data_IF_075057695658
#
_entry.id   IF_075057695658
#
_cell.length_a   1.000
_cell.length_b   1.000
_cell.length_c   1.000
_cell.angle_alpha   90.00
_cell.angle_beta   90.00
_cell.angle_gamma   90.00
#
_symmetry.space_group_name_H-M   'P 1'
#
loop_
_entity.id
_entity.type
_entity.pdbx_description
1 polymer ?
#
# COMPACT_ATOMS: atom_id res chain seq x y z
N UNK A 1 0.70 3.49 -15.03
CA UNK A 1 1.70 3.61 -14.49
C UNK A 1 1.43 1.84 -13.80
N UNK A 2 2.31 1.17 -13.36
CA UNK A 2 2.91 0.03 -12.68
C UNK A 2 2.77 -0.32 -11.19
N UNK A 3 1.90 -0.58 -11.08
CA UNK A 3 1.93 -0.73 -9.09
C UNK A 3 2.68 -2.13 -8.87
N UNK A 4 3.40 -2.05 -8.04
CA UNK A 4 4.25 -2.92 -7.15
C UNK A 4 3.54 -3.44 -5.77
N UNK A 5 2.75 -2.73 -5.24
CA UNK A 5 1.93 -2.70 -4.08
C UNK A 5 -0.05 -2.34 -4.03
N UNK A 6 -0.79 -2.71 -4.16
CA UNK A 6 -1.83 -1.88 -3.77
C UNK A 6 -2.64 -2.00 -2.58
N UNK A 7 -2.85 -1.30 -1.66
CA UNK A 7 -3.78 -1.18 -0.59
C UNK A 7 -5.04 -0.81 -0.85
N UNK A 8 -6.01 -1.82 -0.35
CA UNK A 8 -7.08 -1.47 -0.21
C UNK A 8 -7.65 -0.56 0.54
N UNK A 9 -8.97 -0.08 0.55
CA UNK A 9 -9.56 0.59 1.46
C UNK A 9 -10.25 -0.06 2.81
N UNK A 10 -9.90 -1.23 2.63
CA UNK A 10 -10.77 -2.03 4.00
C UNK A 10 -9.52 -2.97 4.43
N UNK A 11 -9.80 -3.47 5.94
CA UNK A 11 -8.93 -4.46 6.73
C UNK A 11 -9.61 -5.83 5.74
N UNK A 12 -8.17 -6.78 6.22
CA UNK A 12 -8.18 -8.07 5.63
C UNK A 12 -10.12 -8.78 6.33
N UNK A 13 -10.37 -8.30 7.24
CA UNK A 13 -12.16 -8.77 7.46
C UNK A 13 -13.08 -8.42 6.49
N UNK A 14 -12.65 -7.40 5.98
CA UNK A 14 -13.46 -6.74 4.72
C UNK A 14 -14.08 -5.33 5.29
N UNK A 15 -13.88 -4.90 6.56
CA UNK A 15 -14.40 -3.39 6.85
C UNK A 15 -13.75 -2.49 6.06
N UNK A 16 -14.68 -1.12 6.04
CA UNK A 16 -14.41 -0.43 5.07
C UNK A 16 -12.90 0.38 6.54
N UNK A 17 -12.20 0.57 5.98
CA UNK A 17 -11.45 1.86 6.77
C UNK A 17 -12.16 2.99 7.04
N UNK A 18 -11.90 4.22 8.03
CA UNK A 18 -11.96 4.77 8.88
C UNK A 18 -11.09 5.67 9.38
N UNK A 19 -10.98 6.83 9.16
CA UNK A 19 -12.23 7.63 8.37
C UNK A 19 -12.49 7.60 6.88
N UNK A 20 -13.77 7.36 6.71
CA UNK A 20 -14.58 7.52 5.16
C UNK A 20 -14.49 8.72 5.31
N UNK A 21 -13.96 9.24 4.08
CA UNK A 21 -13.94 11.16 4.16
C UNK A 21 -15.38 11.31 3.73
N UNK A 22 -16.16 12.49 4.71
CA UNK A 22 -17.07 12.90 4.62
C UNK A 22 -17.50 14.42 3.69
N UNK A 23 -16.09 14.21 2.69
CA UNK A 23 -16.50 15.46 1.99
C UNK A 23 -15.01 15.95 1.61
N UNK A 24 -14.15 15.82 2.18
CA UNK A 24 -12.50 16.22 1.94
C UNK A 24 -11.45 15.08 2.33
N UNK A 25 -10.56 15.33 1.30
CA UNK A 25 -9.34 14.33 1.14
C UNK A 25 -8.87 13.97 2.13
N UNK A 26 -7.98 15.18 3.49
CA UNK A 26 -7.34 15.41 4.12
C UNK A 26 -7.76 14.64 5.20
N UNK A 27 -9.39 14.18 5.28
CA UNK A 27 -9.62 13.29 6.34
C UNK A 27 -10.15 11.80 5.95
N UNK A 28 -9.11 11.73 5.14
CA UNK A 28 -9.57 10.02 4.50
C UNK A 28 -8.80 9.31 5.39
N UNK A 29 -8.54 7.69 5.15
CA UNK A 29 -7.49 6.83 5.97
C UNK A 29 -5.85 6.75 4.99
N UNK A 30 -6.46 7.34 3.50
CA UNK A 30 -5.14 7.24 2.47
C UNK A 30 -4.14 8.55 3.14
N UNK A 31 -4.52 9.14 3.83
CA UNK A 31 -3.87 10.25 4.16
C UNK A 31 -2.73 10.07 5.03
N UNK A 32 -3.41 9.16 6.04
CA UNK A 32 -2.25 8.95 6.77
C UNK A 32 -0.97 8.07 6.10
N UNK A 33 -1.31 7.71 5.19
CA UNK A 33 0.46 7.09 4.42
C UNK A 33 0.59 8.40 3.59
N UNK A 34 -0.70 8.74 2.31
CA UNK A 34 -0.05 9.69 1.36
C UNK A 34 0.55 10.62 1.63
N UNK A 35 -0.18 11.55 3.06
CA UNK A 35 1.05 13.31 3.04
C UNK A 35 2.06 12.98 3.44
N UNK A 36 2.53 11.82 4.37
CA UNK A 36 4.01 11.39 4.71
C UNK A 36 4.87 11.44 3.66
N UNK A 37 4.66 11.01 2.93
CA UNK A 37 5.47 11.11 1.20
C UNK A 37 4.64 11.56 -0.27
N UNK A 38 3.66 12.84 0.54
CA UNK A 38 3.22 13.53 -0.61
C UNK A 38 4.45 14.23 -1.97
N UNK A 39 5.77 14.22 -1.74
CA UNK A 39 6.85 14.48 -2.77
C UNK A 39 7.56 13.08 -3.71
N UNK A 40 6.65 12.62 -2.99
CA UNK A 40 7.11 10.42 -3.40
C UNK A 40 6.65 10.80 -5.10
N UNK A 41 7.06 10.68 -6.00
CA UNK A 41 6.50 10.32 -7.63
C UNK A 41 5.93 8.35 -7.68
N UNK A 42 6.12 7.96 -6.65
CA UNK A 42 5.86 6.38 -6.79
C UNK A 42 4.96 6.04 -5.51
N UNK A 43 4.26 6.83 -5.11
CA UNK A 43 2.74 6.92 -4.13
C UNK A 43 1.57 7.29 -5.35
N UNK A 44 0.04 6.97 -5.35
CA UNK A 44 -0.59 7.64 -5.90
C UNK A 44 -1.79 6.79 -5.04
N UNK A 45 -3.14 7.99 -5.10
CA UNK A 45 -4.51 7.28 -4.22
C UNK A 45 -5.50 7.20 -5.35
N UNK A 46 -5.99 5.89 -6.27
CA UNK A 46 -6.85 5.86 -6.64
C UNK A 46 -8.42 5.93 -6.25
N UNK A 47 -9.01 6.29 -6.79
CA UNK A 47 -10.53 6.13 -6.41
C UNK A 47 -11.25 5.20 -6.92
N UNK A 48 -12.10 4.21 -5.88
CA UNK A 48 -13.33 3.18 -6.49
C UNK A 48 -14.29 3.50 -6.11
N UNK A 49 -15.42 3.88 -7.36
CA UNK A 49 -16.61 3.92 -6.79
C UNK A 49 -16.68 5.31 -5.51
N UNK A 50 -16.22 6.18 -5.61
CA UNK A 50 -16.18 7.49 -5.41
C UNK A 50 -16.19 7.40 -3.61
N UNK A 51 -16.31 6.36 -2.97
CA UNK A 51 -15.99 6.18 -1.54
C UNK A 51 -14.94 5.06 -1.25
N UNK A 52 -14.07 4.16 -1.84
CA UNK A 52 -13.41 3.15 -1.99
C UNK A 52 -12.36 3.67 -2.35
N UNK A 53 -10.97 4.00 -1.61
CA UNK A 53 -9.85 4.55 -2.09
C UNK A 53 -8.54 3.17 -2.41
N UNK A 54 -7.79 3.40 -3.55
CA UNK A 54 -6.77 2.39 -3.13
C UNK A 54 -5.47 3.39 -3.38
N UNK A 55 -4.43 2.93 -2.87
CA UNK A 55 -3.14 3.39 -2.62
C UNK A 55 -2.37 2.39 -3.75
N UNK A 56 -1.82 2.67 -4.51
CA UNK A 56 -0.72 2.47 -5.68
C UNK A 56 0.53 2.98 -5.49
N UNK A 57 1.22 1.86 -5.01
CA UNK A 57 2.70 2.15 -4.54
C UNK A 57 3.81 1.35 -5.74
N UNK A 58 4.59 2.42 -6.26
CA UNK A 58 5.28 1.96 -7.56
C UNK A 58 6.43 1.79 -7.09
N UNK A 59 7.44 0.52 -8.37
CA UNK A 59 8.87 0.72 -8.09
C UNK A 59 9.96 2.01 -7.70
N UNK A 60 9.26 3.40 -7.73
CA UNK A 60 10.28 4.62 -8.05
C UNK A 60 10.16 4.80 -6.36
N UNK A 61 8.63 4.56 -5.98
CA UNK A 61 9.28 4.77 -4.36
C UNK A 61 10.18 4.63 -3.44
N UNK A 62 9.90 2.86 -4.01
CA UNK A 62 11.50 2.07 -3.56
C UNK A 62 12.77 2.90 -3.73
N UNK A 63 12.81 3.95 -4.47
CA UNK A 63 14.15 3.87 -4.99
C UNK A 63 14.21 5.48 -4.28
N UNK A 64 13.50 6.50 -4.02
CA UNK A 64 13.68 7.64 -3.67
C UNK A 64 13.66 7.10 -2.04
N UNK A 65 12.57 6.48 -1.17
CA UNK A 65 12.73 5.92 -0.02
C UNK A 65 13.61 4.83 0.40
N UNK A 66 14.72 4.66 1.01
CA UNK A 66 15.46 3.34 1.37
C UNK A 66 14.65 2.49 2.51
N UNK A 67 13.98 3.13 3.14
CA UNK A 67 13.61 2.62 4.39
C UNK A 67 11.39 2.38 4.12
N UNK A 68 11.22 2.80 2.89
CA UNK A 68 9.74 3.02 2.63
C UNK A 68 8.70 2.08 2.53
N UNK A 69 9.66 0.43 2.05
CA UNK A 69 8.72 -1.16 2.25
C UNK A 69 8.91 -1.10 3.53
N UNK A 70 9.23 -1.26 4.74
CA UNK A 70 9.58 -1.28 6.23
C UNK A 70 7.97 -0.26 6.63
N UNK A 71 7.84 0.91 6.16
CA UNK A 71 7.12 1.75 6.57
C UNK A 71 5.82 1.48 5.96
N UNK A 72 5.93 1.22 4.81
CA UNK A 72 4.42 0.57 4.37
C UNK A 72 3.83 -0.82 4.48
N UNK A 73 4.80 -1.71 4.86
CA UNK A 73 4.22 -2.95 5.38
C UNK A 73 4.11 -2.95 6.73
N UNK A 74 4.61 -1.98 7.71
CA UNK A 74 4.33 -1.57 9.26
C UNK A 74 2.60 -1.09 9.25
N UNK A 75 2.46 -0.15 8.52
CA UNK A 75 1.08 0.54 8.06
C UNK A 75 0.14 -0.05 7.74
N UNK A 76 0.35 -1.05 6.88
CA UNK A 76 -0.57 -2.63 6.57
C UNK A 76 -0.35 -3.30 7.65
N UNK A 77 0.45 -3.66 8.25
CA UNK A 77 0.34 -4.48 9.41
C UNK A 77 -0.74 -3.85 11.05
N UNK A 78 -0.18 -2.35 11.34
CA UNK A 78 -0.80 -1.47 12.08
C UNK A 78 -2.44 -1.39 12.33
N UNK A 79 -2.84 -0.97 10.62
CA UNK A 79 -4.31 -0.99 10.20
C UNK A 79 -4.67 -2.00 9.72
N UNK A 80 -4.18 -3.65 9.80
CA UNK A 80 -4.88 -5.02 9.40
C UNK A 80 -4.96 -4.53 7.78
N UNK A 81 -4.85 -3.95 7.12
CA UNK A 81 -5.23 -3.70 5.84
C UNK A 81 -5.16 -4.69 4.83
N UNK A 82 -6.30 -4.70 3.79
CA UNK A 82 -6.38 -5.70 2.70
C UNK A 82 -5.24 -5.30 1.55
N UNK A 83 -4.40 -6.11 1.33
CA UNK A 83 -3.56 -5.45 0.24
C UNK A 83 -3.04 -5.98 -1.11
N UNK A 84 -2.71 -6.12 -2.28
CA UNK A 84 -2.57 -6.73 -3.34
C UNK A 84 -0.86 -6.77 -3.89
N UNK A 85 0.04 -7.79 -4.00
CA UNK A 85 1.43 -7.81 -4.30
C UNK A 85 1.58 -7.91 -5.81
N UNK A 86 1.88 -6.92 -6.34
CA UNK A 86 1.95 -7.21 -8.07
C UNK A 86 3.22 -7.74 -8.39
N UNK A 87 3.63 -9.12 -8.39
CA UNK A 87 4.95 -9.23 -7.89
C UNK A 87 5.15 -9.50 -9.84
N UNK A 88 4.92 -9.39 -10.91
CA UNK A 88 5.15 -9.44 -12.23
C UNK A 88 6.00 -7.92 -12.59
N UNK A 89 5.68 -7.18 -12.04
CA UNK A 89 6.10 -5.78 -11.94
C UNK A 89 7.12 -5.27 -11.40
N UNK A 90 7.80 -5.99 -10.58
CA UNK A 90 8.58 -5.43 -8.97
C UNK A 90 10.04 -6.25 -9.34
N UNK A 91 11.22 -6.15 -10.76
CA UNK A 91 12.49 -6.51 -10.47
C UNK A 91 13.28 -6.85 -9.11
N UNK A 92 12.82 -5.31 -8.11
CA UNK A 92 13.32 -5.24 -6.79
C UNK A 92 12.69 -6.04 -5.62
N UNK A 93 11.50 -6.79 -5.85
CA UNK A 93 10.47 -7.95 -4.95
C UNK A 93 10.94 -9.20 -5.24
N UNK A 94 10.82 -9.60 -6.52
CA UNK A 94 12.18 -10.76 -6.50
C UNK A 94 13.93 -10.52 -5.80
N UNK A 95 13.90 -11.15 -4.60
CA UNK A 95 15.36 -11.05 -4.13
C UNK A 95 15.46 -9.98 -2.86
N UNK A 96 15.01 -8.85 -2.91
CA UNK A 96 14.71 -8.10 -1.71
C UNK A 96 14.11 -8.67 -0.65
N UNK A 97 15.41 -8.98 0.60
CA UNK A 97 14.65 -9.21 2.01
C UNK A 97 13.62 -9.21 2.12
N UNK A 98 13.05 -7.76 2.30
CA UNK A 98 12.00 -7.62 2.95
C UNK A 98 10.86 -8.12 2.06
N UNK A 99 10.53 -8.36 0.93
CA UNK A 99 9.51 -8.97 -0.17
C UNK A 99 9.59 -10.08 0.01
N UNK A 100 10.73 -11.01 0.19
CA UNK A 100 10.97 -12.37 1.08
C UNK A 100 10.65 -12.40 1.77
N UNK A 101 10.69 -11.94 2.83
CA UNK A 101 9.83 -12.27 4.11
C UNK A 101 8.94 -12.07 4.35
N UNK A 102 7.84 -11.47 3.57
CA UNK A 102 6.40 -11.28 3.31
C UNK A 102 5.67 -12.54 2.75
N UNK A 103 6.56 -13.17 1.90
CA UNK A 103 5.82 -14.31 1.06
C UNK A 103 6.68 -15.77 2.15
N UNK A 104 7.15 -15.85 3.29
CA UNK A 104 7.57 -16.59 4.27
C UNK A 104 6.54 -16.40 5.15
N UNK A 105 5.71 -15.16 5.48
CA UNK A 105 5.01 -14.82 6.81
C UNK A 105 3.61 -15.18 6.33
N UNK A 106 3.30 -14.74 4.94
CA UNK A 106 1.72 -15.41 4.87
C UNK A 106 2.20 -16.70 4.27
N UNK A 107 2.19 -17.68 4.81
CA UNK A 107 2.26 -19.07 4.44
C UNK A 107 1.95 -19.42 2.86
N UNK A 108 3.10 -19.67 1.95
CA UNK A 108 2.76 -20.48 0.90
C UNK A 108 1.21 -21.55 1.00
N UNK A 109 0.18 -21.13 0.81
CA UNK A 109 -0.90 -22.20 0.68
C UNK A 109 -0.74 -22.51 -1.00
N UNK A 110 -0.26 -23.55 -0.52
CA UNK A 110 -0.13 -24.18 -2.18
C UNK A 110 -1.12 -24.13 -3.11
#
# INVERSE_FOLDING_TARGET
MKSCIKIHGRTKSGDKMRPSATGQPSQHWTSLLADQYQHNSGISIHWIDGQNREINITRDFWRQCEYGFEHVMQFIRLHDLDYTICHTECAKCQGHSACVAMDQSLGAVA
#
